data_IF_501305617957
#
_entry.id   IF_501305617957
#
_cell.length_a   1.000
_cell.length_b   1.000
_cell.length_c   1.000
_cell.angle_alpha   90.00
_cell.angle_beta   90.00
_cell.angle_gamma   90.00
#
_symmetry.space_group_name_H-M   'P 1'
#
loop_
_entity.id
_entity.type
_entity.pdbx_description
1 polymer ?
#
# COMPACT_ATOMS: atom_id res chain seq x y z
N UNK A 1 16.09 17.75 9.61
CA UNK A 1 14.78 17.46 10.56
C UNK A 1 14.57 16.58 11.04
N UNK A 2 14.86 16.34 12.24
CA UNK A 2 14.45 14.81 13.03
C UNK A 2 12.84 14.84 13.46
N UNK A 3 12.41 13.56 12.43
CA UNK A 3 11.56 12.99 12.71
C UNK A 3 10.56 13.29 13.83
N UNK A 4 10.90 12.76 15.29
CA UNK A 4 10.43 12.87 16.74
C UNK A 4 10.39 14.34 16.51
N UNK A 5 11.02 15.21 15.76
CA UNK A 5 10.52 17.10 16.55
C UNK A 5 9.35 16.96 15.78
N UNK A 6 9.33 16.13 14.71
CA UNK A 6 8.18 16.69 13.92
C UNK A 6 6.67 16.13 14.54
N UNK A 7 6.88 15.00 15.14
CA UNK A 7 5.65 14.27 15.55
C UNK A 7 5.40 14.64 16.71
N UNK A 8 6.04 15.52 17.58
CA UNK A 8 5.65 16.15 18.94
C UNK A 8 5.28 17.30 18.96
N UNK A 9 5.85 18.36 17.16
CA UNK A 9 4.89 19.35 16.96
C UNK A 9 3.62 19.33 16.44
N UNK A 10 3.28 18.27 15.99
CA UNK A 10 2.02 17.50 15.08
C UNK A 10 1.34 17.03 16.49
N UNK A 11 1.66 16.38 17.59
CA UNK A 11 0.40 16.30 18.86
C UNK A 11 0.56 17.35 19.92
N UNK A 12 1.94 18.57 20.02
CA UNK A 12 1.28 19.54 20.34
C UNK A 12 0.62 20.71 19.82
N UNK A 13 0.43 20.37 18.34
CA UNK A 13 -0.45 21.19 17.48
C UNK A 13 -1.94 20.71 17.64
N UNK A 14 -2.62 19.29 18.38
CA UNK A 14 -3.54 18.97 18.77
C UNK A 14 -3.97 18.34 16.95
N UNK A 15 -3.33 17.88 16.39
CA UNK A 15 -3.53 17.09 14.89
C UNK A 15 -3.77 15.92 15.30
N UNK A 16 -4.82 15.21 15.44
CA UNK A 16 -5.48 14.24 15.51
C UNK A 16 -6.25 13.33 14.29
N UNK A 17 -6.34 13.97 13.23
CA UNK A 17 -6.87 13.70 12.37
C UNK A 17 -5.93 11.93 11.44
N UNK A 18 -6.58 10.90 11.12
CA UNK A 18 -6.00 10.10 10.36
C UNK A 18 -4.88 10.57 9.47
N UNK A 19 -3.63 9.71 9.93
CA UNK A 19 -2.39 9.80 9.14
C UNK A 19 -2.09 8.87 8.53
N UNK A 20 -0.99 8.54 7.61
CA UNK A 20 0.15 7.68 7.92
C UNK A 20 1.54 8.37 8.50
N UNK A 21 1.95 7.18 9.55
CA UNK A 21 3.15 7.79 10.07
C UNK A 21 4.62 7.17 9.73
N UNK A 22 5.05 8.32 10.52
CA UNK A 22 6.75 7.51 10.38
C UNK A 22 6.80 5.88 10.70
N UNK A 23 6.24 5.42 11.80
CA UNK A 23 6.90 3.78 11.97
C UNK A 23 5.82 2.97 11.11
N UNK A 24 4.64 3.17 10.57
CA UNK A 24 4.15 2.29 9.29
C UNK A 24 5.18 2.70 8.31
N UNK A 25 5.13 3.48 7.76
CA UNK A 25 6.60 3.75 6.61
C UNK A 25 7.74 2.89 6.93
N UNK A 26 8.48 2.66 8.09
CA UNK A 26 9.70 2.40 8.33
C UNK A 26 9.18 0.48 8.51
N UNK A 27 7.64 0.08 9.01
CA UNK A 27 7.62 -1.23 8.54
C UNK A 27 7.18 -1.67 7.33
N UNK A 28 6.56 -0.84 6.85
CA UNK A 28 6.33 -1.25 5.03
C UNK A 28 7.81 -0.94 4.36
N UNK A 29 8.76 -0.40 5.07
CA UNK A 29 9.98 -0.59 4.49
C UNK A 29 10.51 -1.60 4.64
N UNK A 30 10.55 -2.11 5.94
CA UNK A 30 11.02 -3.45 6.48
C UNK A 30 10.52 -4.60 5.44
N UNK A 31 9.27 -4.82 4.59
CA UNK A 31 9.33 -5.57 3.68
C UNK A 31 9.58 -5.46 2.13
N UNK A 32 10.18 -4.85 1.94
CA UNK A 32 11.19 -4.00 0.93
C UNK A 32 12.37 -4.90 0.25
N UNK A 33 12.46 -5.56 -0.76
CA UNK A 33 13.39 -6.43 -1.51
C UNK A 33 14.43 -6.08 -2.20
N UNK A 34 15.54 -6.04 -2.43
CA UNK A 34 16.41 -5.23 -3.16
C UNK A 34 16.89 -6.68 -4.23
N UNK A 35 16.41 -6.53 -5.67
CA UNK A 35 16.75 -7.02 -7.01
C UNK A 35 17.81 -6.27 -8.13
N UNK A 36 19.01 -6.08 -8.29
CA UNK A 36 20.00 -5.64 -8.97
C UNK A 36 20.98 -6.65 -9.47
N UNK A 37 21.86 -5.61 -10.13
CA UNK A 37 23.54 -6.18 -10.38
C UNK A 37 23.56 -5.04 -11.81
N UNK A 38 25.18 -5.28 -11.92
CA UNK A 38 25.68 -4.71 -13.02
C UNK A 38 24.92 -4.87 -14.35
N UNK A 39 24.43 -3.79 -14.87
CA UNK A 39 24.29 -3.92 -16.53
C UNK A 39 25.42 -4.19 -16.74
N UNK A 40 25.27 -5.48 -18.36
CA UNK A 40 25.70 -6.72 -18.39
C UNK A 40 26.75 -5.71 -19.89
N UNK A 41 28.52 -6.02 -19.49
CA UNK A 41 29.26 -5.12 -20.23
C UNK A 41 29.43 -3.40 -19.99
N UNK A 42 28.53 -2.93 -19.01
CA UNK A 42 28.87 -1.29 -18.58
C UNK A 42 29.63 -1.78 -17.64
N UNK A 43 29.64 -0.08 -17.21
CA UNK A 43 30.30 0.40 -15.52
C UNK A 43 28.98 1.09 -14.93
N UNK A 44 27.64 1.14 -15.22
CA UNK A 44 26.23 0.90 -14.49
C UNK A 44 25.99 -0.58 -13.34
N UNK A 45 25.37 0.07 -12.63
CA UNK A 45 24.87 -1.14 -11.55
C UNK A 45 23.06 -0.23 -11.18
N UNK A 46 22.38 -1.10 -11.62
CA UNK A 46 21.01 -1.08 -11.72
C UNK A 46 20.14 -2.02 -10.24
N UNK A 47 19.45 -1.03 -9.43
CA UNK A 47 18.83 -2.20 -8.15
C UNK A 47 17.31 -1.52 -7.88
N UNK A 48 16.56 -2.51 -8.22
CA UNK A 48 14.90 -2.37 -8.08
C UNK A 48 15.04 -2.80 -6.81
N UNK A 49 13.51 -1.76 -6.51
CA UNK A 49 13.10 -1.99 -4.87
C UNK A 49 11.53 -2.75 -5.18
N UNK A 50 11.21 -3.82 -4.67
CA UNK A 50 10.06 -4.81 -4.71
C UNK A 50 9.29 -4.60 -3.62
N UNK A 51 8.14 -3.96 -3.06
CA UNK A 51 7.62 -4.80 -1.92
C UNK A 51 6.72 -6.05 -2.16
N UNK A 52 6.97 -6.40 -0.91
CA UNK A 52 6.84 -7.67 -1.10
C UNK A 52 7.76 -9.05 -2.00
N UNK A 53 8.53 -8.42 -2.22
CA UNK A 53 9.05 -9.34 -3.38
C UNK A 53 8.24 -9.10 -4.59
N UNK A 54 7.01 -8.34 -4.81
CA UNK A 54 6.15 -8.16 -6.31
C UNK A 54 5.99 -7.13 -6.98
N UNK A 55 5.99 -5.85 -6.11
CA UNK A 55 5.39 -4.82 -6.37
C UNK A 55 6.89 -3.97 -6.30
N UNK A 56 7.25 -3.40 -7.71
CA UNK A 56 8.39 -2.47 -8.06
C UNK A 56 7.64 -1.21 -7.51
N UNK A 57 8.25 -1.16 -6.16
CA UNK A 57 8.58 0.46 -5.76
C UNK A 57 8.96 1.44 -6.77
N UNK A 58 10.48 1.70 -6.68
CA UNK A 58 11.39 2.29 -7.25
C UNK A 58 12.82 1.75 -7.75
N UNK A 59 13.48 2.42 -8.56
CA UNK A 59 15.04 1.85 -8.99
C UNK A 59 15.71 2.70 -8.95
N UNK A 60 16.83 2.41 -8.13
CA UNK A 60 18.24 3.30 -7.95
C UNK A 60 19.43 2.87 -9.14
N UNK A 61 20.39 3.58 -9.35
CA UNK A 61 21.42 3.65 -10.26
C UNK A 61 22.57 4.14 -9.85
N UNK A 62 23.78 3.49 -10.24
CA UNK A 62 25.07 4.06 -10.11
C UNK A 62 25.78 3.57 -11.62
N UNK A 63 26.35 4.83 -11.84
CA UNK A 63 27.62 4.51 -12.84
C UNK A 63 29.05 5.09 -12.85
N UNK A 64 29.82 4.47 -12.97
CA UNK A 64 31.29 5.22 -13.16
C UNK A 64 31.92 5.46 -14.19
N UNK A 65 33.02 6.55 -14.75
CA UNK A 65 32.81 6.69 -15.58
C UNK A 65 34.01 5.56 -16.47
N UNK A 66 35.22 5.11 -15.44
CA UNK A 66 36.01 4.13 -15.91
C UNK A 66 36.18 2.91 -15.34
N UNK A 67 36.41 1.97 -16.29
CA UNK A 67 35.68 0.56 -16.25
C UNK A 67 36.97 -0.11 -15.17
N UNK A 68 38.33 0.53 -15.08
CA UNK A 68 39.15 0.28 -13.69
C UNK A 68 39.29 0.77 -12.94
N UNK A 69 38.11 2.14 -12.43
CA UNK A 69 37.84 1.88 -11.32
C UNK A 69 36.26 1.79 -11.04
N UNK A 70 35.61 0.47 -11.86
CA UNK A 70 34.18 0.08 -11.36
C UNK A 70 34.48 -0.71 -10.09
N UNK A 71 33.70 -0.92 -9.27
CA UNK A 71 33.65 -1.96 -8.21
C UNK A 71 32.11 -1.74 -8.08
N UNK A 72 31.77 -3.49 -8.24
CA UNK A 72 30.41 -3.95 -7.91
C UNK A 72 29.65 -3.79 -6.84
N UNK A 73 30.55 -4.12 -5.83
CA UNK A 73 30.16 -4.12 -4.19
C UNK A 73 29.45 -2.47 -4.23
N UNK A 74 30.27 -1.55 -4.23
CA UNK A 74 30.12 -0.02 -4.14
C UNK A 74 28.97 0.48 -5.08
N UNK A 75 29.08 0.06 -6.17
CA UNK A 75 28.03 0.47 -7.24
C UNK A 75 26.60 -0.06 -6.96
N UNK A 76 26.52 -1.29 -6.40
CA UNK A 76 25.27 -1.97 -5.86
C UNK A 76 24.93 -1.20 -4.36
N UNK A 77 25.73 -0.79 -3.62
CA UNK A 77 24.99 -0.18 -2.03
C UNK A 77 24.64 1.02 -2.87
N UNK A 78 25.81 1.96 -3.81
CA UNK A 78 24.75 3.34 -4.09
C UNK A 78 23.61 2.84 -4.50
N UNK A 79 23.73 2.30 -5.86
CA UNK A 79 22.25 2.32 -6.19
C UNK A 79 20.94 1.13 -5.45
N UNK A 80 21.76 0.77 -4.53
CA UNK A 80 20.78 0.40 -3.46
C UNK A 80 20.32 1.29 -2.47
N UNK A 81 21.02 2.25 -1.79
CA UNK A 81 20.77 2.80 -1.32
C UNK A 81 19.67 4.34 -1.87
N UNK A 82 20.09 4.93 -3.16
CA UNK A 82 19.19 5.59 -4.20
C UNK A 82 18.03 4.79 -4.00
N UNK A 83 17.53 3.59 -4.70
CA UNK A 83 16.31 2.67 -4.61
C UNK A 83 15.25 3.10 -3.03
N UNK A 84 16.18 2.62 -2.31
CA UNK A 84 15.83 2.72 -1.09
C UNK A 84 15.16 4.18 -0.60
N UNK A 85 15.60 5.28 -0.68
CA UNK A 85 15.66 6.51 -0.70
C UNK A 85 14.22 6.87 -1.55
N UNK A 86 14.25 6.28 -2.51
CA UNK A 86 12.79 6.66 -3.43
C UNK A 86 11.75 5.35 -3.26
N UNK A 87 11.88 4.56 -2.84
CA UNK A 87 10.91 3.67 -2.44
C UNK A 87 10.20 4.01 -1.28
N UNK A 88 11.00 4.62 0.00
CA UNK A 88 10.39 5.12 0.75
C UNK A 88 9.60 6.43 0.63
N UNK A 89 9.71 7.47 -0.38
CA UNK A 89 9.01 8.09 -0.51
C UNK A 89 7.66 7.81 -1.82
N UNK A 90 7.79 6.59 -2.29
CA UNK A 90 7.05 6.37 -3.07
C UNK A 90 6.02 5.69 -2.07
N UNK A 91 5.76 4.94 -1.21
CA UNK A 91 5.48 4.60 0.12
C UNK A 91 4.78 5.57 0.89
N UNK A 92 5.19 6.34 1.29
CA UNK A 92 4.57 7.68 1.76
C UNK A 92 3.56 8.32 0.96
N UNK A 93 3.88 8.62 -0.36
CA UNK A 93 2.72 9.00 -1.64
C UNK A 93 1.55 7.79 -1.86
N UNK A 94 2.02 6.45 -1.72
CA UNK A 94 0.48 5.36 -2.08
C UNK A 94 -0.08 4.92 -0.51
N UNK A 95 0.74 5.17 0.37
CA UNK A 95 0.20 4.82 1.49
C UNK A 95 -0.98 6.28 1.84
N UNK A 96 -0.55 7.19 1.81
CA UNK A 96 -1.58 8.57 1.89
C UNK A 96 -2.31 8.50 1.01
N UNK A 97 -2.67 7.55 -0.51
CA UNK A 97 -3.06 7.29 -1.23
C UNK A 97 -4.66 6.39 -0.66
N UNK A 98 -3.97 5.29 0.36
CA UNK A 98 -4.61 4.49 0.53
C UNK A 98 -5.67 4.72 1.93
N UNK A 99 -4.59 5.70 2.70
CA UNK A 99 -5.51 6.19 3.61
C UNK A 99 -6.99 6.80 3.24
N UNK A 100 -6.54 8.03 2.24
CA UNK A 100 -7.57 9.21 1.52
C UNK A 100 -8.62 8.02 1.47
N UNK A 101 -7.97 6.56 0.28
CA UNK A 101 -9.39 5.93 -0.30
C UNK A 101 -10.32 5.01 0.88
N UNK A 102 -9.23 4.95 2.01
CA UNK A 102 -10.33 4.48 3.01
C UNK A 102 -11.20 5.45 4.03
N UNK A 103 -10.48 6.36 3.67
CA UNK A 103 -11.12 7.36 4.52
C UNK A 103 -12.48 8.05 3.51
N UNK A 104 -12.87 7.37 2.50
CA UNK A 104 -13.37 8.17 1.42
C UNK A 104 -14.51 6.91 1.39
N UNK A 105 -14.89 5.97 1.90
CA UNK A 105 -15.58 5.07 2.34
C UNK A 105 -16.49 4.29 1.01
N UNK A 106 -16.55 3.07 1.36
CA UNK A 106 -17.65 2.18 0.22
C UNK A 106 -18.39 3.33 -1.31
N UNK A 107 -17.91 3.13 -2.38
CA UNK A 107 -18.81 3.70 -3.70
C UNK A 107 -19.87 2.90 -3.20
N UNK A 108 -20.89 3.93 -4.31
CA UNK A 108 -22.26 3.10 -4.80
C UNK A 108 -22.37 2.26 -4.98
N UNK A 109 -21.18 1.61 -6.12
CA UNK A 109 -21.11 0.72 -6.51
C UNK A 109 -20.58 -0.56 -5.59
N UNK A 110 -19.67 -0.29 -4.93
CA UNK A 110 -19.62 -1.43 -3.69
C UNK A 110 -20.71 -1.39 -3.47
N UNK A 111 -21.47 -0.83 -2.42
CA UNK A 111 -22.84 -0.91 -1.76
C UNK A 111 -24.28 -1.69 -2.60
N UNK A 112 -23.81 -1.69 -3.66
CA UNK A 112 -25.02 -2.05 -4.95
C UNK A 112 -24.41 -3.68 -4.97
N UNK A 113 -23.06 -4.01 -5.20
CA UNK A 113 -22.65 -5.20 -5.59
C UNK A 113 -22.69 -5.83 -3.91
N UNK A 114 -22.42 -5.11 -3.25
CA UNK A 114 -22.94 -5.69 -1.92
C UNK A 114 -24.50 -6.09 -1.63
N UNK A 115 -25.34 -5.78 -2.31
CA UNK A 115 -26.86 -5.58 -2.15
C UNK A 115 -27.47 -6.50 -2.83
N UNK A 116 -26.74 -6.96 -3.90
CA UNK A 116 -27.17 -8.31 -4.78
C UNK A 116 -26.20 -9.27 -4.68
N UNK A 117 -25.56 -9.72 -3.49
CA UNK A 117 -24.77 -10.29 -3.21
C UNK A 117 -26.11 -11.82 -3.39
N UNK A 118 -25.34 -13.01 -4.42
CA UNK A 118 -25.93 -14.16 -3.95
C UNK A 118 -26.03 -14.76 -2.67
N UNK A 119 -27.12 -14.76 -2.35
CA UNK A 119 -26.80 -16.24 -1.05
C UNK A 119 -26.77 -17.47 -1.10
N UNK A 120 -25.84 -18.13 -0.91
CA UNK A 120 -25.22 -19.46 -1.07
C UNK A 120 -26.84 -20.37 -0.16
N UNK A 121 -26.81 -21.39 -1.14
CA UNK A 121 -28.01 -21.93 -0.93
C UNK A 121 -28.12 -22.40 0.83
N UNK A 122 -26.92 -22.46 1.33
CA UNK A 122 -26.97 -23.55 2.61
C UNK A 122 -27.28 -22.33 3.65
N UNK A 123 -26.95 -21.21 3.48
CA UNK A 123 -27.47 -19.89 4.02
C UNK A 123 -28.68 -19.52 4.33
N UNK A 124 -29.46 -19.47 5.41
CA UNK A 124 -30.89 -19.47 5.43
C UNK A 124 -31.56 -18.12 6.39
N UNK A 125 -30.87 -17.31 5.94
CA UNK A 125 -31.26 -15.78 7.32
C UNK A 125 -32.39 -15.94 7.96
N UNK A 126 -33.60 -16.22 7.39
CA UNK A 126 -34.78 -16.14 7.15
C UNK A 126 -35.11 -17.29 7.40
N UNK A 127 -34.87 -18.57 7.57
CA UNK A 127 -35.15 -20.41 7.73
C UNK A 127 -35.58 -20.55 6.50
N UNK A 128 -35.79 -20.00 5.43
CA UNK A 128 -35.76 -20.20 4.46
C UNK A 128 -34.97 -19.99 3.06
N UNK A 129 -34.26 -21.09 2.14
CA UNK A 129 -33.16 -21.79 2.28
C UNK A 129 -32.97 -20.58 0.59
N UNK A 130 -31.12 -20.35 -0.03
CA UNK A 130 -30.75 -19.77 -0.56
C UNK A 130 -31.55 -20.30 -2.01
N UNK A 131 -31.87 -19.30 -2.99
CA UNK A 131 -32.63 -20.27 -3.88
C UNK A 131 -32.13 -19.12 -5.50
N UNK A 132 -32.06 -19.40 -6.94
CA UNK A 132 -31.48 -18.65 -7.87
C UNK A 132 -32.09 -17.17 -7.99
N UNK A 133 -31.26 -16.81 -8.02
CA UNK A 133 -32.17 -14.98 -8.41
C UNK A 133 -32.27 -14.39 -6.71
N UNK A 134 -32.16 -15.30 -5.51
CA UNK A 134 -32.03 -14.38 -3.98
C UNK A 134 -31.00 -14.13 -3.71
N UNK A 135 -31.10 -12.37 -3.82
CA UNK A 135 -30.04 -11.82 -2.78
C UNK A 135 -30.31 -11.93 -1.75
N UNK A 136 -28.94 -11.61 -1.05
CA UNK A 136 -29.20 -11.77 0.71
C UNK A 136 -29.74 -10.70 1.67
N UNK A 137 -30.29 -9.70 0.46
CA UNK A 137 -30.36 -8.22 1.31
C UNK A 137 -31.02 -8.26 1.03
N UNK A 138 -32.95 -8.80 0.83
CA UNK A 138 -33.96 -8.35 1.00
C UNK A 138 -34.62 -7.56 2.54
N UNK A 139 -33.41 -7.25 3.25
CA UNK A 139 -33.11 -7.17 4.84
C UNK A 139 -32.64 -6.02 4.68
N UNK A 140 -31.91 -5.54 4.04
CA UNK A 140 -30.83 -4.32 3.99
C UNK A 140 -30.76 -2.96 2.78
N UNK A 141 -31.37 -1.90 3.73
CA UNK A 141 -31.51 -0.92 2.49
C UNK A 141 -30.01 -0.15 2.63
N UNK A 142 -29.89 0.54 1.29
CA UNK A 142 -28.32 1.38 0.84
C UNK A 142 -27.91 1.91 1.67
N UNK A 143 -28.17 2.86 2.69
CA UNK A 143 -27.59 3.42 3.80
C UNK A 143 -27.31 2.50 4.91
N UNK A 144 -27.90 1.02 5.44
CA UNK A 144 -27.40 0.35 6.10
C UNK A 144 -26.59 -0.74 5.53
N UNK A 145 -26.37 -1.24 4.53
CA UNK A 145 -25.35 -1.93 3.33
C UNK A 145 -23.99 -0.78 3.42
N UNK A 146 -24.37 0.80 3.77
CA UNK A 146 -23.27 1.30 3.31
C UNK A 146 -22.09 1.88 4.16
N UNK A 147 -23.18 1.62 5.46
CA UNK A 147 -22.46 1.67 7.19
C UNK A 147 -21.73 0.50 7.18
N UNK A 148 -22.43 -0.75 7.23
CA UNK A 148 -21.72 -2.45 7.58
C UNK A 148 -20.14 -2.16 6.90
N UNK A 149 -20.46 -1.72 5.07
CA UNK A 149 -19.06 -1.69 4.55
C UNK A 149 -17.83 -0.85 4.98
N UNK A 150 -18.12 0.52 5.51
CA UNK A 150 -17.76 1.18 6.32
C UNK A 150 -17.03 1.01 7.27
N UNK A 151 -18.28 0.36 8.06
CA UNK A 151 -17.36 -0.26 9.28
C UNK A 151 -16.33 -1.40 8.89
N UNK A 152 -16.38 -1.88 8.22
CA UNK A 152 -15.00 -3.43 7.56
C UNK A 152 -13.84 -2.48 6.89
N UNK A 153 -14.02 -1.26 6.33
CA UNK A 153 -13.32 -0.64 5.66
C UNK A 153 -12.22 0.40 6.63
N UNK A 154 -12.91 0.53 7.79
CA UNK A 154 -12.40 1.78 8.51
C UNK A 154 -11.38 0.78 9.67
N UNK A 155 -11.63 -0.60 9.82
CA UNK A 155 -10.78 -1.72 10.94
C UNK A 155 -9.24 -1.66 10.98
#
# INVERSE_FOLDING_TARGET
>A
MNDQAIEQEIQTKGLTAPRVTKEHIDFMMGRVTYVGGRVEQTTSTVVHAFLDGNFLLASGQSACVSPENFNAELGFKMAQAQAEAKARDQLWLLEGYALRTRLAGPTQEQVSRFLTWPVPAHVHPDGASGQPGRTGTNLLDAPTAQAMLQHVLHG
#
